data_IF_774028099033
#
_entry.id   IF_774028099033
#
_cell.length_a   1.000
_cell.length_b   1.000
_cell.length_c   1.000
_cell.angle_alpha   90.00
_cell.angle_beta   90.00
_cell.angle_gamma   90.00
#
_symmetry.space_group_name_H-M   'P 1'
#
loop_
_entity.id
_entity.type
_entity.pdbx_description
1 polymer ?
#
# COMPACT_ATOMS: atom_id res chain seq x y z
N UNK A 1 25.16 -6.50 -5.33
CA UNK A 1 24.19 -7.08 -5.38
C UNK A 1 22.69 -7.12 -5.34
N UNK A 2 21.93 -7.74 -6.57
CA UNK A 2 20.33 -7.59 -6.41
C UNK A 2 19.32 -7.89 -5.16
N UNK A 3 18.57 -6.50 -4.56
CA UNK A 3 17.92 -6.93 -3.50
C UNK A 3 16.45 -7.50 -4.00
N UNK A 4 16.62 -8.93 -3.38
CA UNK A 4 15.01 -9.35 -3.89
C UNK A 4 14.19 -8.98 -3.02
N UNK A 5 12.83 -8.94 -3.68
CA UNK A 5 11.51 -8.47 -3.00
C UNK A 5 10.46 -8.99 -2.86
N UNK A 6 9.85 -10.04 -2.05
CA UNK A 6 8.56 -10.47 -2.40
C UNK A 6 7.64 -9.90 -2.97
N UNK A 7 6.97 -9.71 -3.57
CA UNK A 7 5.62 -9.36 -3.63
C UNK A 7 4.81 -8.61 -2.69
N UNK A 8 4.73 -9.08 -1.41
CA UNK A 8 4.32 -8.23 -0.54
C UNK A 8 5.20 -6.99 -0.15
N UNK A 9 6.59 -6.91 -0.01
CA UNK A 9 7.14 -6.02 -0.24
C UNK A 9 7.36 -4.74 -1.18
N UNK A 10 6.98 -5.15 -3.09
CA UNK A 10 6.32 -4.31 -3.44
C UNK A 10 5.12 -3.70 -3.55
N UNK A 11 4.33 -4.29 -2.81
CA UNK A 11 3.01 -4.08 -2.65
C UNK A 11 2.93 -3.22 -1.30
N UNK A 12 3.72 -3.27 -0.61
CA UNK A 12 3.70 -2.63 0.23
C UNK A 12 4.23 -0.89 0.15
N UNK A 13 5.41 -1.03 -0.53
CA UNK A 13 5.96 -0.07 -1.25
C UNK A 13 5.30 0.98 -2.42
N UNK A 14 4.63 0.58 -2.94
CA UNK A 14 3.31 0.51 -4.19
C UNK A 14 2.32 1.33 -2.91
N UNK A 15 1.59 1.01 -2.12
CA UNK A 15 0.57 1.66 -1.38
C UNK A 15 1.43 2.98 -0.77
N UNK A 16 2.47 2.75 -0.26
CA UNK A 16 2.92 4.07 0.13
C UNK A 16 3.16 4.98 -0.66
N UNK A 17 3.42 4.80 -1.83
CA UNK A 17 4.06 5.80 -2.63
C UNK A 17 2.68 6.47 -3.60
N UNK A 18 1.71 5.47 -3.60
CA UNK A 18 0.10 5.65 -3.94
C UNK A 18 -0.45 6.75 -3.04
N UNK A 19 -0.29 6.61 -1.70
CA UNK A 19 -0.94 7.43 -0.53
C UNK A 19 -0.39 8.80 -0.44
N UNK A 20 1.30 8.15 -0.53
CA UNK A 20 1.92 10.09 -0.71
C UNK A 20 1.20 11.24 -2.09
N UNK A 21 1.20 10.02 -3.16
CA UNK A 21 0.88 11.11 -4.53
C UNK A 21 -0.48 11.50 -4.20
N UNK A 22 -1.49 10.98 -3.85
CA UNK A 22 -2.98 11.45 -3.18
C UNK A 22 -2.52 11.90 -1.78
N UNK A 23 -1.52 12.23 -1.36
CA UNK A 23 -1.33 13.45 0.04
C UNK A 23 -2.29 13.13 1.13
N UNK A 24 -2.38 11.58 1.49
CA UNK A 24 -3.18 10.80 2.11
C UNK A 24 -4.69 10.68 2.09
N UNK A 25 -4.86 10.74 0.30
CA UNK A 25 -6.30 10.55 0.27
C UNK A 25 -6.83 9.00 -0.36
N UNK A 26 -7.43 7.99 1.38
CA UNK A 26 -7.46 6.42 0.90
C UNK A 26 -8.36 6.27 -0.07
N UNK A 27 -9.16 6.97 -0.67
CA UNK A 27 -10.16 6.73 -1.51
C UNK A 27 -9.42 6.97 -2.51
N UNK A 28 -8.81 7.76 -3.00
CA UNK A 28 -8.31 8.14 -4.44
C UNK A 28 -7.07 7.03 -4.86
N UNK A 29 -6.69 6.39 -3.49
CA UNK A 29 -5.31 5.62 -3.65
C UNK A 29 -6.11 3.97 -3.77
N UNK A 30 -7.50 3.89 -3.17
CA UNK A 30 -7.73 2.43 -3.14
C UNK A 30 -7.86 2.12 -5.21
N UNK A 31 -8.45 3.43 -5.48
CA UNK A 31 -8.96 3.32 -6.83
C UNK A 31 -7.69 3.29 -7.88
N UNK A 32 -6.74 4.11 -7.51
CA UNK A 32 -5.46 4.09 -8.15
C UNK A 32 -4.98 2.64 -7.87
N UNK A 33 -5.14 2.08 -6.71
CA UNK A 33 -4.53 0.51 -6.41
C UNK A 33 -5.62 -0.47 -7.26
N UNK A 34 -6.34 0.04 -7.43
CA UNK A 34 -7.28 -1.33 -8.16
C UNK A 34 -8.11 -1.99 -6.98
N UNK A 35 -8.38 -1.62 -5.56
CA UNK A 35 -9.16 -2.04 -4.43
C UNK A 35 -9.97 -1.36 -4.45
N UNK A 36 -10.70 -2.28 -3.08
CA UNK A 36 -11.76 -1.85 -2.41
C UNK A 36 -11.23 -1.00 -1.08
N UNK A 37 -11.86 0.12 -0.67
CA UNK A 37 -11.47 0.83 0.44
C UNK A 37 -11.22 -0.09 1.28
N UNK A 38 -11.74 -0.84 2.11
CA UNK A 38 -11.47 -2.07 3.06
C UNK A 38 -10.38 -2.62 2.73
N UNK A 39 -10.22 -3.28 1.75
CA UNK A 39 -9.30 -4.26 1.17
C UNK A 39 -7.45 -3.27 1.72
N UNK A 40 -7.81 -1.77 1.00
CA UNK A 40 -6.78 -1.15 1.20
C UNK A 40 -6.95 -0.53 3.23
N UNK A 41 -7.13 -0.53 3.90
CA UNK A 41 -7.67 -0.32 5.52
C UNK A 41 -6.87 -1.39 5.68
N UNK A 42 -7.75 -2.96 5.53
CA UNK A 42 -6.80 -4.06 6.07
C UNK A 42 -5.39 -3.87 6.09
N UNK A 43 -4.42 -4.04 4.49
CA UNK A 43 -3.43 -3.82 3.83
C UNK A 43 -2.28 -2.98 4.95
N UNK A 44 -2.89 -1.81 5.51
CA UNK A 44 -2.51 -0.86 6.09
C UNK A 44 -1.96 -1.06 7.48
N UNK A 45 -3.59 -1.76 8.03
CA UNK A 45 -3.53 -2.34 9.20
C UNK A 45 -2.10 -3.52 9.19
N UNK A 46 -2.24 -4.51 8.75
CA UNK A 46 -0.70 -5.17 8.23
C UNK A 46 0.23 -5.07 8.17
N UNK A 47 0.54 -3.46 7.96
CA UNK A 47 1.60 -2.77 7.80
C UNK A 47 2.56 -2.47 8.96
N UNK A 48 1.26 -1.38 9.96
CA UNK A 48 2.01 -1.12 11.03
C UNK A 48 1.94 -2.44 12.06
N UNK A 49 1.14 -3.27 12.02
CA UNK A 49 1.67 -4.86 13.05
C UNK A 49 2.54 -5.65 12.59
N UNK A 50 3.28 -4.74 11.61
CA UNK A 50 4.45 -5.78 10.92
C UNK A 50 5.76 -5.20 11.62
N UNK A 51 5.50 -3.98 12.43
CA UNK A 51 6.99 -2.99 12.96
C UNK A 51 6.84 -3.34 13.93
#
# INVERSE_FOLDING_TARGET
MVKRYTLKDLEREYIQKVLESTQGNKSEAATILGVDRTTLYRKLEEMKLKE
#
